data_IF_947845061251
#
_entry.id   IF_947845061251
#
_cell.length_a   1.000
_cell.length_b   1.000
_cell.length_c   1.000
_cell.angle_alpha   90.00
_cell.angle_beta   90.00
_cell.angle_gamma   90.00
#
_symmetry.space_group_name_H-M   'P 1'
#
loop_
_entity.id
_entity.type
_entity.pdbx_description
1 polymer ?
#
# COMPACT_ATOMS: atom_id res chain seq x y z
N UNK A 1 32.83 6.51 44.68
CA UNK A 1 32.90 7.18 43.41
C UNK A 1 32.75 5.79 42.16
N UNK A 2 32.01 6.21 41.49
CA UNK A 2 31.76 5.02 40.52
C UNK A 2 32.98 5.17 39.26
N UNK A 3 34.04 4.06 38.86
CA UNK A 3 34.97 3.82 38.07
C UNK A 3 34.92 4.34 36.61
N UNK A 4 35.68 4.61 36.09
CA UNK A 4 35.53 5.33 34.44
C UNK A 4 34.84 3.67 33.86
N UNK A 5 35.16 2.38 33.95
CA UNK A 5 34.91 1.39 33.55
C UNK A 5 33.50 0.71 33.90
N UNK A 6 33.20 1.19 34.89
CA UNK A 6 31.80 1.16 35.06
C UNK A 6 30.82 2.16 34.38
N UNK A 7 31.02 3.37 34.85
CA UNK A 7 30.67 4.10 33.59
C UNK A 7 30.19 3.90 32.52
N UNK A 8 31.65 3.34 31.46
CA UNK A 8 31.77 2.92 30.27
C UNK A 8 30.34 1.77 29.67
N UNK A 9 30.36 0.81 30.69
CA UNK A 9 29.35 -0.17 30.47
C UNK A 9 28.12 -0.02 30.90
N UNK A 10 27.91 0.99 31.66
CA UNK A 10 26.72 1.64 31.71
C UNK A 10 25.72 2.56 30.85
N UNK A 11 27.04 3.02 30.00
CA UNK A 11 26.94 3.84 28.59
C UNK A 11 26.16 2.88 27.49
N UNK A 12 26.89 1.77 27.06
CA UNK A 12 26.68 0.21 26.28
C UNK A 12 25.73 -0.38 26.55
N UNK A 13 25.18 0.05 28.07
CA UNK A 13 23.73 -1.08 28.38
C UNK A 13 22.69 -0.06 28.25
N UNK A 14 23.11 0.91 28.35
CA UNK A 14 22.12 1.64 28.51
C UNK A 14 21.03 1.98 26.76
N UNK A 15 22.28 2.23 25.72
CA UNK A 15 22.52 1.90 24.29
C UNK A 15 21.84 1.27 23.76
N UNK A 16 22.18 -0.22 24.38
CA UNK A 16 21.42 -1.52 23.99
C UNK A 16 20.63 -1.81 24.03
N UNK A 17 19.82 -1.30 25.31
CA UNK A 17 18.18 -1.36 26.06
C UNK A 17 17.35 -0.36 25.04
N UNK A 18 18.16 0.98 24.31
CA UNK A 18 17.32 1.51 23.60
C UNK A 18 17.41 1.01 22.45
N UNK A 19 18.07 0.45 21.84
CA UNK A 19 18.08 -0.42 20.65
C UNK A 19 16.96 -1.51 20.53
N UNK A 20 17.05 -2.27 21.40
CA UNK A 20 15.82 -3.13 21.52
C UNK A 20 14.47 -2.19 21.62
N UNK A 21 14.30 -1.27 22.01
CA UNK A 21 12.88 -0.67 22.26
C UNK A 21 12.08 -0.31 21.16
N UNK A 22 13.32 0.49 20.33
CA UNK A 22 13.21 1.29 19.30
C UNK A 22 13.04 0.16 18.25
N UNK A 23 13.86 -1.34 18.06
CA UNK A 23 13.83 -2.54 17.51
C UNK A 23 12.04 -2.93 17.70
N UNK A 24 11.77 -3.17 18.83
CA UNK A 24 10.24 -3.48 19.57
C UNK A 24 9.23 -2.66 18.70
N UNK A 25 9.51 -1.36 18.83
CA UNK A 25 8.12 -0.80 18.44
C UNK A 25 8.29 -0.48 16.98
N UNK A 26 9.45 -0.56 15.99
CA UNK A 26 9.11 -1.11 14.85
C UNK A 26 8.66 -2.45 13.96
N UNK A 27 8.81 -3.07 15.30
CA UNK A 27 8.30 -5.06 15.04
C UNK A 27 6.77 -4.57 15.33
N UNK A 28 6.53 -3.92 16.32
CA UNK A 28 5.17 -3.58 16.56
C UNK A 28 4.16 -3.01 15.33
N UNK A 29 5.13 -1.91 15.26
CA UNK A 29 4.03 -1.18 13.95
C UNK A 29 4.34 -1.99 12.33
N UNK A 30 5.49 -2.90 12.32
CA UNK A 30 5.56 -3.89 11.37
C UNK A 30 4.25 -4.71 11.19
N UNK A 31 4.19 -5.22 12.67
CA UNK A 31 3.05 -6.31 13.08
C UNK A 31 1.82 -5.79 13.03
N UNK A 32 1.66 -4.52 12.98
CA UNK A 32 0.13 -3.59 12.64
C UNK A 32 -0.35 -3.86 11.09
N UNK A 33 0.94 -3.70 10.82
CA UNK A 33 0.89 -3.83 9.19
C UNK A 33 0.78 -4.76 8.51
N UNK A 34 1.25 -6.05 9.26
CA UNK A 34 1.86 -7.47 8.56
C UNK A 34 0.42 -7.89 9.01
N UNK A 35 -0.38 -7.73 9.45
CA UNK A 35 -1.82 -8.67 9.14
C UNK A 35 -2.76 -8.44 7.84
N UNK A 36 -2.05 -8.87 6.50
CA UNK A 36 -2.82 -9.41 5.33
C UNK A 36 -3.97 -10.14 5.93
N UNK A 37 -4.99 -10.13 6.01
CA UNK A 37 -6.79 -11.00 5.97
C UNK A 37 -5.99 -12.50 5.90
N UNK A 38 -5.18 -12.90 6.34
CA UNK A 38 -4.89 -14.34 4.92
C UNK A 38 -5.67 -15.53 5.47
N UNK A 39 -6.59 -15.11 5.31
CA UNK A 39 -8.12 -15.45 4.62
C UNK A 39 -8.28 -15.51 2.99
N UNK A 40 -8.27 -16.04 2.40
CA UNK A 40 -8.34 -15.81 1.17
C UNK A 40 -7.84 -15.70 -0.21
N UNK A 41 -6.46 -16.37 -0.12
CA UNK A 41 -6.40 -16.87 -1.81
C UNK A 41 -7.53 -17.45 -1.87
N UNK A 42 -8.80 -17.43 -2.14
CA UNK A 42 -9.81 -17.59 -3.24
C UNK A 42 -9.11 -16.32 -4.04
N UNK A 43 -9.06 -16.26 -5.29
CA UNK A 43 -8.60 -15.42 -6.50
C UNK A 43 -10.22 -14.65 -5.90
N UNK A 44 -9.77 -13.65 -5.84
CA UNK A 44 -11.24 -12.57 -6.04
C UNK A 44 -11.46 -12.18 -7.57
N UNK A 45 -12.85 -12.98 -8.02
CA UNK A 45 -12.89 -12.63 -9.45
C UNK A 45 -12.79 -11.17 -9.72
N UNK A 46 -12.57 -10.04 -8.50
CA UNK A 46 -12.21 -8.93 -8.91
C UNK A 46 -11.39 -8.30 -8.25
N UNK A 47 -10.60 -7.79 -8.60
CA UNK A 47 -9.03 -7.33 -8.24
C UNK A 47 -9.30 -5.56 -7.60
N UNK A 48 -9.23 -5.89 -6.24
CA UNK A 48 -9.10 -4.05 -5.72
C UNK A 48 -8.09 -3.40 -5.87
N UNK A 49 -8.06 -2.39 -6.60
CA UNK A 49 -7.38 -1.37 -6.66
C UNK A 49 -7.23 0.41 -5.66
N UNK A 50 -6.49 0.66 -4.93
CA UNK A 50 -7.21 1.48 -4.12
C UNK A 50 -5.92 3.31 -4.48
N UNK A 51 -6.67 4.01 -4.70
CA UNK A 51 -5.99 5.05 -4.41
C UNK A 51 -5.71 6.72 -3.79
N UNK A 52 -4.74 6.88 -2.83
CA UNK A 52 -5.00 7.06 -1.82
C UNK A 52 -4.22 8.65 -1.40
N UNK A 53 -4.70 9.24 -1.43
CA UNK A 53 -3.69 10.97 -0.78
C UNK A 53 -2.73 10.68 0.01
N UNK A 54 -1.73 10.62 -0.13
CA UNK A 54 -0.21 10.72 0.38
C UNK A 54 -1.00 11.78 1.66
N UNK A 55 0.12 11.42 3.05
CA UNK A 55 -0.14 12.16 3.89
C UNK A 55 0.96 13.59 3.71
N UNK A 56 1.41 13.86 2.86
CA UNK A 56 2.37 14.94 2.25
C UNK A 56 1.47 16.14 1.48
N UNK A 57 0.27 15.46 1.22
CA UNK A 57 -0.30 16.35 0.03
C UNK A 57 -0.01 16.37 -1.37
N UNK A 58 1.46 15.62 -1.91
CA UNK A 58 1.85 15.79 -2.91
C UNK A 58 2.02 14.10 -3.73
N UNK A 59 0.63 13.85 -3.95
CA UNK A 59 0.40 13.10 -4.54
C UNK A 59 -0.59 12.07 -4.35
N UNK A 60 -0.84 10.89 -4.83
CA UNK A 60 -1.32 9.46 -4.28
C UNK A 60 -1.01 7.89 -4.55
N UNK A 61 -0.92 7.51 -3.40
CA UNK A 61 -0.69 5.87 -3.42
C UNK A 61 -1.27 5.28 -4.23
N UNK A 62 -0.95 4.51 -4.92
CA UNK A 62 -1.89 3.22 -5.94
C UNK A 62 -1.34 1.58 -5.08
N UNK A 63 -2.34 1.75 -4.83
CA UNK A 63 -1.85 0.39 -3.43
C UNK A 63 -3.07 -1.20 -3.85
N UNK A 64 -2.62 -2.00 -4.18
CA UNK A 64 -3.98 -3.35 -4.55
C UNK A 64 -2.93 -4.37 -4.12
N UNK A 65 -3.38 -5.38 -3.34
CA UNK A 65 -3.51 -6.43 -3.08
C UNK A 65 -3.03 -7.84 -4.40
N UNK A 66 -3.29 -7.47 -5.53
CA UNK A 66 -2.63 -8.34 -6.35
C UNK A 66 -1.17 -7.74 -7.22
N UNK A 67 -0.92 -6.63 -6.40
CA UNK A 67 0.08 -6.22 -7.28
C UNK A 67 1.74 -6.88 -7.39
N UNK A 68 2.28 -7.17 -7.43
CA UNK A 68 3.43 -8.36 -7.22
C UNK A 68 5.01 -7.43 -6.40
N UNK A 69 4.97 -6.01 -6.21
CA UNK A 69 5.91 -4.82 -6.11
C UNK A 69 4.91 -3.45 -5.35
N UNK A 70 6.15 -3.21 -3.82
CA UNK A 70 5.29 -2.33 -2.97
C UNK A 70 4.63 -0.82 -3.97
N UNK A 71 3.63 -0.53 -3.19
CA UNK A 71 2.94 1.00 -3.32
C UNK A 71 3.76 1.68 -4.48
N UNK A 72 2.97 1.99 -5.39
CA UNK A 72 3.30 3.15 -6.71
C UNK A 72 3.17 4.54 -6.12
N UNK A 73 3.23 5.17 -6.20
CA UNK A 73 3.37 6.87 -6.04
C UNK A 73 3.21 7.91 -7.42
N UNK A 74 2.26 8.41 -7.10
CA UNK A 74 2.44 9.56 -8.43
C UNK A 74 2.17 10.72 -8.08
N UNK A 75 2.83 11.51 -8.81
CA UNK A 75 2.87 13.37 -8.62
C UNK A 75 2.53 13.84 -9.53
N UNK A 76 2.34 15.27 -9.25
CA UNK A 76 1.65 16.19 -10.39
C UNK A 76 0.46 16.53 -10.69
N UNK A 77 -0.35 17.27 -11.63
CA UNK A 77 -1.78 17.42 -11.76
C UNK A 77 -2.50 16.36 -12.53
N UNK A 78 -1.52 15.66 -12.59
CA UNK A 78 -2.53 14.17 -13.69
C UNK A 78 -2.09 13.14 -12.54
N UNK A 79 -1.38 12.99 -11.48
CA UNK A 79 -1.21 11.79 -10.54
C UNK A 79 -2.30 11.07 -10.43
N UNK A 80 -3.69 11.07 -10.43
CA UNK A 80 -4.96 10.61 -10.47
C UNK A 80 -5.06 9.46 -11.66
N UNK A 81 -4.88 10.53 -12.60
CA UNK A 81 -5.28 10.13 -14.12
C UNK A 81 -4.29 9.01 -14.45
N UNK A 82 -3.03 8.96 -14.01
CA UNK A 82 -1.81 8.19 -14.38
C UNK A 82 -1.48 6.68 -13.31
N UNK A 83 -2.01 7.00 -12.09
CA UNK A 83 -2.52 6.01 -11.08
C UNK A 83 -4.01 5.10 -11.74
N UNK A 84 -4.90 5.78 -12.15
CA UNK A 84 -5.83 4.81 -12.86
C UNK A 84 -5.71 3.95 -14.25
N UNK A 85 -4.96 4.80 -15.08
CA UNK A 85 -4.02 3.93 -15.81
C UNK A 85 -3.77 2.90 -15.86
N UNK A 86 -2.65 3.10 -14.87
CA UNK A 86 -1.64 1.93 -14.24
C UNK A 86 -2.56 0.45 -13.96
N UNK A 87 -3.48 1.26 -12.73
CA UNK A 87 -4.42 0.38 -12.23
C UNK A 87 -4.89 -0.86 -13.50
N UNK A 88 -5.60 0.33 -14.53
CA UNK A 88 -6.65 -0.09 -15.80
C UNK A 88 -5.53 -1.14 -16.59
N UNK A 89 -3.97 -0.64 -16.71
CA UNK A 89 -2.88 -1.68 -17.40
C UNK A 89 -2.98 -2.81 -16.84
N UNK A 90 -2.31 -3.28 -15.42
CA UNK A 90 -2.25 -4.49 -14.49
C UNK A 90 -3.65 -5.32 -14.53
N UNK A 91 -5.30 -4.74 -14.35
CA UNK A 91 -5.79 -5.11 -14.15
C UNK A 91 -6.61 -5.96 -15.63
N UNK A 92 -5.82 -5.73 -16.71
CA UNK A 92 -6.50 -6.36 -17.78
C UNK A 92 -6.85 -7.86 -18.37
N UNK A 93 -6.84 -8.93 -17.23
CA UNK A 93 -6.88 -10.14 -17.38
C UNK A 93 -8.01 -10.28 -16.24
N UNK A 94 -8.10 -9.79 -15.67
CA UNK A 94 -9.21 -9.84 -13.95
C UNK A 94 -10.39 -8.86 -14.33
N UNK A 95 -11.76 -8.91 -13.87
CA UNK A 95 -12.46 -8.19 -13.68
C UNK A 95 -11.49 -7.49 -12.55
N UNK A 96 -12.10 -5.68 -12.12
CA UNK A 96 -11.11 -4.75 -11.24
C UNK A 96 -12.26 -3.61 -10.83
N UNK A 97 -12.32 -3.47 -9.24
CA UNK A 97 -12.64 -2.44 -9.24
C UNK A 97 -11.27 -1.48 -9.08
N UNK A 98 -11.36 -0.26 -9.15
CA UNK A 98 -10.63 1.25 -8.77
C UNK A 98 -11.23 2.11 -7.97
N UNK A 99 -11.08 2.17 -6.81
CA UNK A 99 -11.44 3.05 -6.02
C UNK A 99 -10.73 4.37 -4.94
N UNK A 100 -11.12 5.72 -5.66
CA UNK A 100 -10.39 7.01 -5.48
C UNK A 100 -10.56 7.39 -4.13
N UNK A 101 -9.89 7.37 -2.93
CA UNK A 101 -10.13 7.70 -1.94
C UNK A 101 -10.01 9.61 -1.58
N UNK A 102 -10.45 10.36 -0.62
CA UNK A 102 -10.46 12.17 -0.90
C UNK A 102 -9.62 11.49 0.29
N UNK A 103 -8.84 13.18 0.47
CA UNK A 103 -8.11 13.35 2.08
C UNK A 103 -8.89 13.06 3.12
N UNK A 104 -10.08 12.77 3.34
CA UNK A 104 -10.93 12.22 4.38
C UNK A 104 -11.16 10.62 4.41
N UNK A 105 -10.73 10.02 3.71
CA UNK A 105 -10.71 8.54 3.59
C UNK A 105 -12.27 8.06 3.37
N UNK A 106 -13.00 8.90 2.43
CA UNK A 106 -14.04 8.47 2.09
C UNK A 106 -13.88 8.52 0.35
N UNK A 107 -14.58 7.55 -0.22
CA UNK A 107 -14.47 7.51 -1.40
C UNK A 107 -15.05 7.79 -2.59
N UNK A 108 -14.42 9.01 -3.28
CA UNK A 108 -15.38 10.13 -3.84
C UNK A 108 -15.34 8.89 -5.64
N UNK A 109 -14.72 8.19 -6.19
CA UNK A 109 -14.64 8.21 -7.57
C UNK A 109 -14.29 6.06 -6.89
N UNK A 110 -15.49 5.72 -8.35
CA UNK A 110 -15.15 4.30 -8.21
C UNK A 110 -15.13 3.70 -9.58
N UNK A 111 -14.30 3.06 -10.20
CA UNK A 111 -14.11 2.72 -11.53
C UNK A 111 -14.27 1.41 -11.73
N UNK A 112 -15.64 0.27 -12.57
CA UNK A 112 -15.23 -1.04 -12.71
C UNK A 112 -14.62 -0.82 -14.03
N UNK A 113 -13.71 -2.03 -14.09
CA UNK A 113 -13.38 -2.42 -15.46
C UNK A 113 -13.79 -3.68 -15.17
N UNK A 114 -14.46 -4.72 -15.79
CA UNK A 114 -14.83 -5.54 -16.22
C UNK A 114 -14.28 -6.39 -17.74
N UNK A 115 -13.69 -7.66 -17.97
CA UNK A 115 -13.57 -8.34 -19.00
C UNK A 115 -14.55 -8.28 -19.75
N UNK A 116 -14.69 -7.00 -21.20
CA UNK A 116 -15.51 -6.96 -22.15
C UNK A 116 -15.20 -8.65 -22.69
N UNK A 117 -15.88 -9.43 -22.45
CA UNK A 117 -16.23 -10.60 -23.65
C UNK A 117 -16.29 -10.13 -25.11
N UNK A 118 -15.86 -10.50 -25.71
CA UNK A 118 -15.01 -10.08 -26.77
C UNK A 118 -16.25 -10.08 -27.45
N UNK A 119 -16.40 -8.74 -28.34
CA UNK A 119 -18.01 -7.99 -29.33
C UNK A 119 -17.38 -8.87 -30.21
N UNK A 120 -18.30 -9.68 -30.74
CA UNK A 120 -18.55 -10.54 -31.57
C UNK A 120 -19.47 -9.63 -33.01
N UNK A 121 -18.15 -9.42 -33.34
CA UNK A 121 -18.42 -8.39 -34.93
C UNK A 121 -19.59 -9.18 -35.56
N UNK A 122 -20.63 -9.54 -35.26
CA UNK A 122 -21.54 -9.49 -36.20
C UNK A 122 -21.28 -8.84 -37.61
N UNK A 123 -20.74 -9.62 -38.37
CA UNK A 123 -20.65 -8.97 -39.57
C UNK A 123 -22.03 -9.30 -40.34
N UNK A 124 -22.84 -8.47 -40.82
CA UNK A 124 -23.79 -8.05 -41.77
C UNK A 124 -22.69 -7.92 -43.05
#
# INVERSE_FOLDING_TARGET
>A
MKTLAQRRRNVVDSTKRARRVIKASINKVRQRWTKPNRLKHSTPSVQVYEIRPRPDKHGFDLISDAMPYSPLWYRGPNAIREAIAHAKVISRSHDAVIRVYDDAGNVVETLEQFLSVPMVQKRH
#
